data_IF_594264587942
#
_entry.id   IF_594264587942
#
_cell.length_a   1.000
_cell.length_b   1.000
_cell.length_c   1.000
_cell.angle_alpha   90.00
_cell.angle_beta   90.00
_cell.angle_gamma   90.00
#
_symmetry.space_group_name_H-M   'P 1'
#
loop_
_entity.id
_entity.type
_entity.pdbx_description
1 polymer ?
#
# COMPACT_ATOMS: atom_id res chain seq x y z
N UNK A 1 16.90 -1.93 -19.91
CA UNK A 1 15.46 -2.04 -20.10
C UNK A 1 15.14 -2.93 -19.23
N UNK A 2 15.59 -3.29 -17.62
CA UNK A 2 14.77 -3.79 -16.67
C UNK A 2 14.54 -3.45 -15.45
N UNK A 3 14.21 -2.20 -15.20
CA UNK A 3 13.55 -0.97 -14.97
C UNK A 3 11.80 -0.96 -14.34
N UNK A 4 11.22 -1.78 -15.28
CA UNK A 4 10.13 -1.32 -15.14
C UNK A 4 9.06 -2.22 -14.46
N UNK A 5 9.83 -3.47 -13.65
CA UNK A 5 8.84 -4.77 -13.77
C UNK A 5 8.29 -3.95 -12.35
N UNK A 6 9.24 -3.13 -11.00
CA UNK A 6 8.58 -2.84 -9.94
C UNK A 6 7.73 -1.78 -9.61
N UNK A 7 8.15 -1.01 -10.80
CA UNK A 7 6.77 0.51 -11.02
C UNK A 7 5.38 -0.46 -11.82
N UNK A 8 5.49 -1.61 -12.76
CA UNK A 8 4.25 -2.12 -13.12
C UNK A 8 3.66 -2.56 -11.88
N UNK A 9 4.45 -3.32 -10.61
CA UNK A 9 3.41 -3.91 -9.58
C UNK A 9 2.73 -3.04 -8.67
N UNK A 10 3.73 -1.80 -8.55
CA UNK A 10 2.65 -1.03 -7.63
C UNK A 10 1.59 -0.23 -8.65
N UNK A 11 2.05 0.30 -9.74
CA UNK A 11 1.34 0.84 -10.50
C UNK A 11 -0.06 -0.49 -11.08
N UNK A 12 0.01 -1.41 -11.06
CA UNK A 12 -0.84 -3.05 -11.20
C UNK A 12 -1.89 -2.83 -9.80
N UNK A 13 -1.09 -2.53 -8.74
CA UNK A 13 -2.00 -2.64 -7.29
C UNK A 13 -3.48 -1.30 -7.53
N UNK A 14 -2.91 -0.16 -8.24
CA UNK A 14 -3.55 0.72 -8.21
C UNK A 14 -4.87 0.59 -9.84
N UNK A 15 -4.36 -0.10 -10.92
CA UNK A 15 -5.31 -0.54 -11.92
C UNK A 15 -5.59 -1.20 -12.05
N UNK A 16 -6.08 -2.26 -11.17
CA UNK A 16 -6.61 -4.04 -11.14
C UNK A 16 -7.61 -4.15 -10.24
N UNK A 17 -7.82 -3.21 -9.57
CA UNK A 17 -8.99 -3.18 -8.24
C UNK A 17 -10.66 -2.11 -8.56
N UNK A 18 -10.98 -2.39 -9.12
CA UNK A 18 -12.20 -1.89 -9.23
C UNK A 18 -13.36 -3.16 -8.91
N UNK A 19 -14.09 -3.33 -7.85
CA UNK A 19 -14.97 -4.17 -7.90
C UNK A 19 -15.38 -4.38 -6.25
N UNK A 20 -15.95 -3.34 -6.06
CA UNK A 20 -17.34 -3.75 -5.09
C UNK A 20 -16.91 -4.19 -3.84
N UNK A 21 -17.46 -3.90 -2.60
CA UNK A 21 -17.47 -4.03 -1.01
C UNK A 21 -17.34 -3.57 -0.21
N UNK A 22 -18.76 -3.04 0.88
CA UNK A 22 -18.20 -2.48 2.26
C UNK A 22 -17.31 -3.27 3.32
N UNK A 23 -16.93 -2.65 4.65
CA UNK A 23 -16.34 -3.33 5.86
C UNK A 23 -15.55 -2.36 6.16
N UNK A 24 -16.01 -1.44 7.61
CA UNK A 24 -15.36 -0.87 8.44
C UNK A 24 -14.87 -1.23 9.65
N UNK A 25 -13.32 -0.67 10.01
CA UNK A 25 -12.82 -0.83 11.40
C UNK A 25 -11.97 -0.18 11.60
N UNK A 26 -11.99 0.40 12.79
CA UNK A 26 -11.15 0.93 14.12
C UNK A 26 -9.84 0.61 13.96
N UNK A 27 -8.83 1.43 14.19
CA UNK A 27 -7.67 2.15 15.06
C UNK A 27 -6.26 2.46 14.01
N UNK A 28 -6.17 4.09 14.53
CA UNK A 28 -5.85 4.47 13.46
C UNK A 28 -6.89 5.05 12.17
N UNK A 29 -6.56 6.17 11.77
CA UNK A 29 -7.63 6.03 10.51
C UNK A 29 -6.63 5.47 9.34
N UNK A 30 -7.21 4.17 8.79
CA UNK A 30 -6.81 3.74 7.54
C UNK A 30 -8.10 3.82 6.30
N UNK A 31 -8.64 4.70 7.02
CA UNK A 31 -9.80 5.30 5.79
C UNK A 31 -9.41 6.34 4.94
N UNK A 32 -9.41 6.39 3.76
CA UNK A 32 -8.89 7.59 2.78
C UNK A 32 -9.91 8.58 2.94
N UNK A 33 -11.12 8.37 3.42
CA UNK A 33 -11.92 9.73 3.50
C UNK A 33 -11.85 10.77 4.70
N UNK A 34 -11.05 9.97 5.55
CA UNK A 34 -10.91 10.57 7.04
C UNK A 34 -10.10 11.79 6.92
N UNK A 35 -8.94 11.00 5.63
CA UNK A 35 -8.47 12.74 5.49
C UNK A 35 -8.25 13.81 4.64
N UNK A 36 -7.68 14.87 5.02
CA UNK A 36 -8.65 16.79 5.00
C UNK A 36 -7.31 17.57 4.11
N UNK A 37 -6.10 16.62 4.01
CA UNK A 37 -4.53 17.30 3.64
C UNK A 37 -4.66 15.94 2.79
N UNK A 38 -3.37 16.41 1.54
CA UNK A 38 -2.74 15.32 0.85
C UNK A 38 -1.36 15.36 2.14
N UNK A 39 -1.17 15.40 2.92
CA UNK A 39 -0.20 14.82 3.91
C UNK A 39 -0.53 14.17 4.97
N UNK A 40 -2.08 14.08 5.53
CA UNK A 40 -3.04 12.95 6.24
C UNK A 40 -3.20 11.94 5.53
N UNK A 41 -3.48 11.92 3.94
CA UNK A 41 -3.48 10.77 3.08
C UNK A 41 -2.36 10.08 3.04
N UNK A 42 -1.21 10.60 2.44
CA UNK A 42 -0.29 10.14 2.96
C UNK A 42 0.55 9.38 4.03
N UNK A 43 0.19 9.91 5.48
CA UNK A 43 -0.07 8.83 6.50
C UNK A 43 -1.45 8.11 6.59
N UNK A 44 -2.30 7.97 6.15
CA UNK A 44 -3.11 6.62 5.66
C UNK A 44 -2.75 6.01 4.86
N UNK A 45 -2.08 6.14 3.69
CA UNK A 45 -1.59 5.02 2.98
C UNK A 45 -0.46 4.25 3.20
N UNK A 46 0.21 5.15 4.42
CA UNK A 46 1.77 4.48 5.04
C UNK A 46 0.91 3.74 6.17
N UNK A 47 -0.02 3.82 7.29
CA UNK A 47 -0.59 2.86 7.80
C UNK A 47 -0.96 1.97 7.32
N UNK A 48 -2.14 1.47 6.23
CA UNK A 48 -2.21 0.71 5.27
C UNK A 48 -1.29 0.21 4.35
N UNK A 49 0.45 0.66 4.00
CA UNK A 49 1.15 -0.22 3.60
C UNK A 49 1.83 -1.03 5.47
N UNK A 50 2.38 -0.57 6.40
CA UNK A 50 2.30 -0.89 7.77
C UNK A 50 1.44 -2.32 7.72
N UNK A 51 0.27 -2.09 7.95
CA UNK A 51 -0.51 -2.85 8.28
C UNK A 51 -0.58 -4.24 7.09
N UNK A 52 -0.23 -4.05 6.13
CA UNK A 52 0.05 -5.38 4.83
C UNK A 52 1.10 -5.94 5.37
N UNK A 53 2.54 -5.14 5.57
CA UNK A 53 3.82 -5.58 5.73
C UNK A 53 3.60 -6.11 7.31
N UNK A 54 3.19 -5.84 8.22
CA UNK A 54 2.95 -6.44 9.42
C UNK A 54 1.87 -8.08 9.26
N UNK A 55 0.75 -7.79 8.40
CA UNK A 55 0.28 -9.12 8.15
C UNK A 55 1.54 -10.43 7.31
N UNK A 56 1.84 -10.29 6.59
CA UNK A 56 2.70 -10.60 6.01
C UNK A 56 4.92 -11.03 6.94
N UNK A 57 4.33 -10.04 7.54
CA UNK A 57 5.52 -10.81 8.25
C UNK A 57 5.79 -11.69 9.59
N UNK A 58 4.94 -12.80 9.95
CA UNK A 58 4.43 -13.73 10.67
C UNK A 58 4.67 -14.65 9.08
N UNK A 59 4.54 -14.50 7.78
CA UNK A 59 4.95 -15.54 6.65
C UNK A 59 6.09 -15.87 6.48
N UNK A 60 6.57 -17.11 6.37
CA UNK A 60 8.00 -17.84 5.46
C UNK A 60 7.96 -17.29 3.87
N UNK A 61 8.88 -17.33 3.40
CA UNK A 61 8.98 -16.52 1.53
C UNK A 61 8.41 -17.61 0.86
N UNK A 62 8.32 -19.03 1.66
CA UNK A 62 7.28 -19.84 0.83
C UNK A 62 6.08 -20.06 0.87
N UNK A 63 5.67 -19.69 1.83
CA UNK A 63 3.74 -19.33 2.51
C UNK A 63 3.37 -17.87 1.81
N UNK A 64 4.58 -17.27 1.82
CA UNK A 64 3.55 -15.83 0.86
C UNK A 64 3.82 -16.56 -0.58
N UNK A 65 4.77 -17.07 -0.91
CA UNK A 65 4.79 -17.64 -2.72
C UNK A 65 3.66 -18.55 -2.41
N UNK A 66 3.63 -19.49 -2.19
CA UNK A 66 2.55 -20.20 -2.03
C UNK A 66 1.28 -19.31 -1.85
N UNK A 67 0.71 -18.53 -1.40
CA UNK A 67 -0.31 -17.50 -1.39
C UNK A 67 -0.66 -16.68 -2.16
N UNK A 68 0.40 -16.04 -2.74
CA UNK A 68 0.81 -15.70 -4.34
C UNK A 68 -0.33 -16.22 -5.57
N UNK A 69 0.06 -17.21 -5.29
CA UNK A 69 -0.87 -18.14 -6.38
C UNK A 69 -2.08 -18.59 -6.23
N UNK A 70 -2.45 -18.13 -5.30
CA UNK A 70 -3.96 -18.18 -4.41
C UNK A 70 -5.10 -17.04 -4.53
N UNK A 71 -6.43 -16.95 -4.85
CA UNK A 71 -6.92 -16.38 -4.08
C UNK A 71 -7.09 -15.36 -2.60
N UNK A 72 -6.32 -16.47 -1.38
CA UNK A 72 -5.96 -16.67 -0.06
C UNK A 72 -5.08 -15.36 0.22
N UNK A 73 -5.09 -14.37 0.14
CA UNK A 73 -3.86 -13.02 0.12
C UNK A 73 -4.37 -12.71 1.91
N UNK A 74 -3.79 -12.36 2.65
CA UNK A 74 -4.05 -11.69 4.18
C UNK A 74 -4.79 -10.37 3.76
N UNK A 75 -6.08 -10.27 4.43
CA UNK A 75 -7.01 -9.55 4.46
C UNK A 75 -6.44 -7.70 4.44
N UNK A 76 -5.06 -7.50 5.42
CA UNK A 76 -4.52 -6.47 4.89
C UNK A 76 -4.10 -6.15 3.43
N UNK A 77 -3.34 -6.98 2.49
CA UNK A 77 -3.19 -6.73 1.19
C UNK A 77 -4.59 -6.65 0.38
N UNK A 78 -5.27 -7.62 0.55
CA UNK A 78 -6.54 -7.50 -0.46
C UNK A 78 -7.04 -6.13 -0.02
N UNK A 79 -7.05 -5.05 1.57
CA UNK A 79 -7.72 -4.03 1.77
C UNK A 79 -6.45 -2.65 0.99
N UNK A 80 -5.19 -3.17 0.89
CA UNK A 80 -4.41 -2.06 0.02
C UNK A 80 -5.00 -2.12 -1.50
N UNK A 81 -5.37 -3.42 -2.16
CA UNK A 81 -5.75 -3.02 -3.30
C UNK A 81 -7.05 -2.79 -3.31
N UNK A 82 -7.80 -3.08 -2.21
CA UNK A 82 -9.84 -2.39 -2.77
C UNK A 82 -9.40 -1.28 -2.45
N UNK A 83 -8.73 -0.43 -1.46
CA UNK A 83 -8.46 0.87 -1.07
C UNK A 83 -7.72 2.11 -1.76
N UNK A 84 -7.15 1.52 -3.05
CA UNK A 84 -6.18 2.09 -3.75
C UNK A 84 -7.18 3.04 -4.84
N UNK A 85 -8.32 2.69 -4.88
CA UNK A 85 -9.16 3.70 -5.66
C UNK A 85 -9.77 4.89 -4.48
N UNK A 86 -9.83 4.07 -3.40
CA UNK A 86 -10.34 5.27 -2.57
C UNK A 86 -9.47 6.27 -2.45
N UNK A 87 -8.13 6.01 -2.16
CA UNK A 87 -6.71 6.77 -1.96
C UNK A 87 -6.93 7.76 -2.68
N UNK A 88 -6.81 7.23 -4.43
CA UNK A 88 -6.80 7.85 -5.62
C UNK A 88 -7.30 9.25 -5.92
N UNK A 89 -8.91 8.64 -5.44
CA UNK A 89 -10.23 9.43 -5.76
C UNK A 89 -10.22 10.39 -4.18
N UNK A 90 -9.07 10.20 -3.70
CA UNK A 90 -9.51 11.65 -2.19
C UNK A 90 -8.83 11.84 -2.14
N UNK A 91 -7.02 11.69 -3.21
CA UNK A 91 -5.88 12.53 -3.93
C UNK A 91 -6.38 13.73 -4.75
N UNK A 92 -7.23 12.72 -5.58
CA UNK A 92 -7.65 13.77 -6.50
C UNK A 92 -9.18 15.08 -6.21
N UNK A 93 -9.48 14.29 -5.27
CA UNK A 93 -10.73 15.25 -4.29
C UNK A 93 -9.61 16.48 -3.58
N UNK A 94 -8.72 16.57 -2.76
CA UNK A 94 -7.81 17.35 -2.45
C UNK A 94 -7.08 18.00 -3.48
N UNK A 95 -7.25 17.86 -4.28
CA UNK A 95 -5.94 18.74 -5.70
C UNK A 95 -4.20 18.32 -5.04
N UNK A 96 -3.87 16.76 -4.73
CA UNK A 96 -3.35 16.68 -4.74
C UNK A 96 -2.20 16.50 -5.60
N UNK A 97 -1.40 17.16 -6.13
CA UNK A 97 -0.61 16.71 -7.63
C UNK A 97 0.31 15.12 -6.97
N UNK A 98 0.41 14.41 -8.23
CA UNK A 98 1.35 12.95 -8.08
C UNK A 98 2.52 13.26 -7.83
N UNK A 99 3.07 14.12 -7.68
CA UNK A 99 4.32 14.74 -8.08
C UNK A 99 4.81 14.95 -6.12
N UNK A 100 3.52 15.43 -5.65
CA UNK A 100 3.83 16.14 -4.13
C UNK A 100 3.47 15.06 -3.72
N UNK A 101 2.51 14.16 -3.98
CA UNK A 101 2.02 12.91 -3.11
C UNK A 101 2.87 11.58 -2.86
N UNK A 102 3.76 11.79 -4.29
CA UNK A 102 5.06 10.54 -4.43
C UNK A 102 6.32 11.29 -3.34
N UNK A 103 6.14 12.74 -3.36
CA UNK A 103 7.43 13.17 -2.34
C UNK A 103 6.75 13.00 -1.10
N UNK A 104 5.39 13.05 -0.62
CA UNK A 104 5.01 13.15 0.92
C UNK A 104 5.31 11.25 1.41
N UNK A 105 4.71 10.94 0.40
CA UNK A 105 4.77 8.87 0.76
C UNK A 105 6.32 8.95 0.69
N UNK A 106 7.23 9.07 0.24
CA UNK A 106 8.69 8.37 -0.12
C UNK A 106 9.43 9.24 1.22
N UNK A 107 9.17 10.36 2.03
CA UNK A 107 9.42 11.09 3.21
C UNK A 107 9.05 9.77 3.87
N UNK A 108 7.78 9.34 3.85
CA UNK A 108 7.15 8.63 5.30
C UNK A 108 8.13 7.23 4.96
N UNK A 109 8.14 6.20 3.89
CA UNK A 109 8.35 5.22 3.53
C UNK A 109 9.88 4.88 4.37
N UNK A 110 10.71 6.01 4.92
CA UNK A 110 11.26 5.54 5.87
C UNK A 110 11.07 5.47 7.44
N UNK A 111 9.92 5.28 7.43
CA UNK A 111 9.34 5.23 8.90
C UNK A 111 8.63 3.74 9.01
N UNK A 112 8.81 3.17 8.42
CA UNK A 112 7.95 1.86 7.80
C UNK A 112 8.84 0.52 8.90
N UNK A 113 8.34 0.05 9.38
CA UNK A 113 9.37 -0.98 10.15
C UNK A 113 9.30 -2.65 9.33
N UNK A 114 10.46 -3.07 9.35
CA UNK A 114 10.46 -5.04 8.40
C UNK A 114 11.24 -5.36 9.33
N UNK A 115 10.38 -6.69 9.91
CA UNK A 115 11.49 -7.00 11.06
C UNK A 115 11.71 -8.73 10.68
N UNK A 116 11.44 -8.74 9.37
CA UNK A 116 11.38 -9.91 8.45
C UNK A 116 12.42 -9.71 6.99
N UNK A 117 12.57 -10.51 6.24
CA UNK A 117 13.22 -10.66 4.66
C UNK A 117 12.25 -10.22 3.73
N UNK A 118 10.96 -10.70 4.05
CA UNK A 118 9.91 -10.50 3.38
C UNK A 118 9.56 -9.45 3.16
N UNK A 119 9.30 -8.75 4.45
CA UNK A 119 9.05 -7.16 4.85
C UNK A 119 10.31 -6.45 4.18
N UNK A 120 11.75 -6.60 4.36
CA UNK A 120 12.26 -5.65 3.87
C UNK A 120 11.97 -6.07 2.27
N UNK A 121 12.17 -6.97 1.75
CA UNK A 121 11.90 -7.08 0.11
C UNK A 121 10.74 -6.40 -0.67
N UNK A 122 9.78 -6.23 0.16
CA UNK A 122 8.63 -5.58 0.10
C UNK A 122 9.17 -3.93 0.31
N UNK A 123 9.96 -3.28 1.40
CA UNK A 123 9.63 -1.80 1.84
C UNK A 123 11.40 -1.78 0.41
N UNK A 124 12.03 -2.67 0.63
CA UNK A 124 13.37 -2.33 -0.46
C UNK A 124 12.38 -2.29 -2.21
N UNK A 125 11.55 -3.16 -2.77
CA UNK A 125 11.02 -2.83 -3.88
C UNK A 125 10.45 -0.69 -4.02
N UNK A 126 9.63 -1.19 -2.25
CA UNK A 126 9.39 0.10 -2.85
C UNK A 126 9.72 1.32 -2.42
N UNK A 127 10.95 1.58 -1.57
CA UNK A 127 11.73 2.44 -1.65
C UNK A 127 12.46 2.93 -2.54
N UNK A 128 13.24 1.58 -3.39
CA UNK A 128 13.92 1.86 -4.66
C UNK A 128 12.78 2.61 -5.67
N UNK A 129 11.82 3.25 -5.74
CA UNK A 129 10.69 3.51 -6.87
C UNK A 129 10.68 5.21 -5.91
N UNK A 130 11.34 5.55 -5.32
CA UNK A 130 11.38 6.89 -4.86
C UNK A 130 12.38 7.68 -5.31
#
# INVERSE_FOLDING_TARGET
>A
MKKSLGLLLALALVTGACGDDDGGGIGKSTDPAAASTCAELADVTINLLQEAIDSVADLTLTDFMDLAGTDQMPEAINRLDTMGADLQARADALGCSDEDGEALICERIGNLSADTEISQLILGSIGDSC
#
